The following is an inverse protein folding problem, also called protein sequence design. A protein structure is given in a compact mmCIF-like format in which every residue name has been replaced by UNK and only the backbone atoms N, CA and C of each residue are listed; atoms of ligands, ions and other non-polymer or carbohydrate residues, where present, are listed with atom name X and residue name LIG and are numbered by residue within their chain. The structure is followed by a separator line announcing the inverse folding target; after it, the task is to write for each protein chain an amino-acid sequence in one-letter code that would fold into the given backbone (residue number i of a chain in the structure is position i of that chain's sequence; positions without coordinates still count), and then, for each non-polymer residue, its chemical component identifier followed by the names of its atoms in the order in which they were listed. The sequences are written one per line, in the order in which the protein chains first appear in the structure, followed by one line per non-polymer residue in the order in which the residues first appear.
data_IF_633322942212
#
_entry.id   IF_633322942212
#
_cell.length_a   1.000
_cell.length_b   1.000
_cell.length_c   1.000
_cell.angle_alpha   90.00
_cell.angle_beta   90.00
_cell.angle_gamma   90.00
#
_symmetry.space_group_name_H-M   'P 1'
#
loop_
_entity.id
_entity.type
_entity.pdbx_description
1 polymer ?
#
# COMPACT_ATOMS: atom_id res chain seq x y z
N UNK A 1 -14.66 -10.11 -7.62
CA UNK A 1 -15.32 -9.07 -6.63
C UNK A 1 -15.40 -8.07 -7.32
N UNK A 2 -14.13 -7.36 -7.60
CA UNK A 2 -13.52 -5.91 -7.70
C UNK A 2 -14.74 -5.85 -9.15
N UNK A 3 -14.30 -6.75 -10.25
CA UNK A 3 -14.76 -6.54 -10.89
C UNK A 3 -16.57 -6.92 -11.03
N UNK A 4 -17.07 -7.60 -10.19
CA UNK A 4 -18.75 -7.84 -9.92
C UNK A 4 -19.12 -6.39 -9.38
N UNK A 5 -18.63 -5.98 -8.87
CA UNK A 5 -18.80 -4.08 -8.20
C UNK A 5 -18.70 -3.02 -9.49
N UNK A 6 -18.20 -3.20 -10.32
CA UNK A 6 -18.09 -2.41 -11.36
C UNK A 6 -18.90 -2.44 -12.69
N UNK A 7 -19.14 -4.26 -12.89
CA UNK A 7 -20.15 -4.31 -13.58
C UNK A 7 -21.45 -4.24 -12.90
N UNK A 8 -21.73 -4.03 -11.88
CA UNK A 8 -23.04 -3.20 -11.14
C UNK A 8 -23.29 -1.92 -11.69
N UNK A 9 -22.21 -1.48 -11.78
CA UNK A 9 -22.26 0.40 -12.37
C UNK A 9 -22.79 0.02 -13.60
N UNK A 10 -22.46 -0.42 -14.45
CA UNK A 10 -22.47 -0.50 -16.27
C UNK A 10 -24.10 -0.58 -16.60
N UNK A 11 -24.86 -1.46 -15.85
CA UNK A 11 -26.34 -1.64 -16.05
C UNK A 11 -27.13 -2.29 -15.10
N UNK A 12 -28.37 -2.47 -15.45
CA UNK A 12 -29.05 -2.76 -14.56
C UNK A 12 -29.38 -4.22 -14.17
N UNK A 13 -28.88 -5.16 -15.56
CA UNK A 13 -28.90 -6.05 -15.76
C UNK A 13 -27.87 -6.87 -15.31
N UNK A 14 -26.80 -6.28 -15.49
CA UNK A 14 -25.03 -6.83 -15.04
C UNK A 14 -25.61 -6.78 -13.76
N UNK A 15 -25.97 -5.74 -13.12
CA UNK A 15 -26.18 -5.49 -11.25
C UNK A 15 -27.20 -6.74 -10.89
N UNK A 16 -28.31 -7.26 -11.68
CA UNK A 16 -29.20 -8.47 -11.39
C UNK A 16 -28.09 -9.95 -11.25
N UNK A 17 -27.48 -10.27 -12.22
CA UNK A 17 -26.44 -11.14 -12.63
C UNK A 17 -24.97 -11.17 -11.54
N UNK A 18 -24.90 -9.78 -11.08
CA UNK A 18 -23.63 -9.66 -9.46
C UNK A 18 -23.93 -10.02 -8.70
N UNK A 19 -25.22 -9.75 -8.03
CA UNK A 19 -26.24 -10.00 -6.77
C UNK A 19 -26.50 -11.60 -7.07
N UNK A 20 -26.71 -11.96 -7.92
CA UNK A 20 -27.32 -13.18 -8.03
C UNK A 20 -25.99 -14.48 -7.99
N UNK A 21 -24.89 -13.66 -8.21
CA UNK A 21 -23.47 -14.71 -8.45
C UNK A 21 -23.00 -13.93 -6.90
N UNK A 22 -22.85 -13.49 -6.25
CA UNK A 22 -22.79 -12.90 -4.98
C UNK A 22 -23.54 -13.46 -3.76
N UNK A 23 -24.59 -13.97 -4.13
CA UNK A 23 -25.34 -14.80 -3.13
C UNK A 23 -25.06 -16.10 -3.10
N UNK A 24 -24.75 -16.71 -4.06
CA UNK A 24 -24.15 -17.82 -4.34
C UNK A 24 -22.59 -18.21 -3.20
N UNK A 25 -21.77 -16.88 -3.76
CA UNK A 25 -20.56 -17.27 -3.08
C UNK A 25 -20.73 -16.71 -1.85
N UNK A 26 -21.96 -16.17 -0.72
CA UNK A 26 -21.80 -16.11 0.22
C UNK A 26 -21.51 -17.54 1.23
N UNK A 27 -21.81 -18.61 0.55
CA UNK A 27 -21.85 -19.75 1.19
C UNK A 27 -20.72 -20.42 1.21
N UNK A 28 -19.28 -19.99 0.34
CA UNK A 28 -18.30 -20.49 0.40
C UNK A 28 -17.48 -19.51 0.80
N UNK A 29 -16.19 -20.02 0.42
CA UNK A 29 -14.27 -19.12 0.73
C UNK A 29 -14.78 -17.55 0.48
N UNK A 30 -15.19 -17.40 -0.35
CA UNK A 30 -15.83 -15.77 -0.06
C UNK A 30 -16.76 -14.96 0.51
N UNK A 31 -17.11 -15.48 1.15
CA UNK A 31 -18.39 -15.60 1.52
C UNK A 31 -18.38 -13.63 2.24
N UNK A 32 -17.70 -13.62 3.12
CA UNK A 32 -17.13 -12.04 3.80
C UNK A 32 -16.77 -11.05 2.53
N UNK A 33 -16.31 -11.49 1.19
CA UNK A 33 -15.99 -10.42 0.31
C UNK A 33 -17.34 -10.07 -0.55
N UNK A 34 -18.38 -11.01 -0.71
CA UNK A 34 -19.74 -11.39 -1.19
C UNK A 34 -20.31 -10.69 -0.24
N UNK A 35 -20.55 -10.42 1.01
CA UNK A 35 -21.24 -9.75 1.51
C UNK A 35 -20.95 -8.53 2.19
N UNK A 36 -19.53 -7.88 2.02
CA UNK A 36 -18.89 -6.44 1.90
C UNK A 36 -20.08 -5.78 0.66
N UNK A 37 -19.51 -6.97 -0.67
CA UNK A 37 -19.76 -6.33 -2.27
C UNK A 37 -21.17 -5.92 -1.96
N UNK A 38 -22.06 -7.31 -2.06
CA UNK A 38 -23.79 -6.77 -1.42
C UNK A 38 -24.28 -5.47 -0.64
N UNK A 39 -23.38 -5.51 0.46
CA UNK A 39 -24.33 -4.62 1.11
C UNK A 39 -23.77 -3.20 0.70
N UNK A 40 -22.84 -2.94 -0.41
CA UNK A 40 -22.94 -1.86 -1.04
C UNK A 40 -23.95 -1.96 -2.17
N UNK A 41 -23.65 -2.65 -2.84
CA UNK A 41 -24.35 -2.49 -4.08
C UNK A 41 -25.72 -2.68 -4.61
N UNK A 42 -26.53 -3.50 -3.23
CA UNK A 42 -27.97 -3.84 -3.26
C UNK A 42 -28.17 -3.31 -2.08
N UNK A 43 -29.39 -2.54 -2.15
CA UNK A 43 -29.62 -1.58 -1.19
C UNK A 43 -30.88 -2.57 0.11
N UNK A 44 -31.54 -3.74 -1.12
CA UNK A 44 -32.91 -4.61 -0.52
C UNK A 44 -31.73 -5.69 0.10
N UNK A 45 -30.20 -5.98 -0.35
CA UNK A 45 -29.42 -7.28 0.57
C UNK A 45 -28.80 -6.43 1.60
N UNK A 46 -28.79 -5.62 1.93
CA UNK A 46 -28.04 -4.21 2.61
C UNK A 46 -27.98 -4.60 3.92
N UNK A 47 -29.49 -5.18 4.85
CA UNK A 47 -29.29 -5.50 6.25
C UNK A 47 -28.83 -7.14 6.60
N UNK A 48 -29.09 -7.46 5.45
CA UNK A 48 -28.94 -9.24 5.42
C UNK A 48 -27.26 -9.30 5.16
N UNK A 49 -26.74 -8.90 4.13
CA UNK A 49 -25.10 -8.66 4.33
C UNK A 49 -24.27 -8.34 5.59
N UNK A 50 -24.96 -7.30 6.17
CA UNK A 50 -24.37 -6.45 7.35
C UNK A 50 -24.47 -7.61 8.46
N UNK A 51 -25.95 -8.21 8.64
CA UNK A 51 -25.95 -9.32 9.62
C UNK A 51 -24.98 -10.45 9.55
N UNK A 52 -24.72 -11.06 8.11
CA UNK A 52 -23.13 -12.06 7.76
C UNK A 52 -22.01 -11.33 8.38
N UNK A 53 -21.91 -9.80 7.91
CA UNK A 53 -20.73 -9.00 8.46
C UNK A 53 -20.64 -9.36 9.73
N UNK A 54 -21.40 -8.47 10.58
CA UNK A 54 -21.52 -8.79 11.99
C UNK A 54 -21.31 -10.22 12.85
N UNK A 55 -22.00 -11.15 11.95
CA UNK A 55 -21.76 -12.82 12.78
C UNK A 55 -20.43 -12.49 12.74
N UNK A 56 -19.46 -12.52 11.19
CA UNK A 56 -18.22 -13.07 10.79
C UNK A 56 -17.50 -11.92 11.77
N UNK A 57 -17.93 -10.66 12.10
CA UNK A 57 -16.93 -9.65 12.86
C UNK A 57 -16.70 -10.59 14.57
N UNK A 58 -17.79 -11.12 15.11
CA UNK A 58 -17.69 -11.74 16.26
C UNK A 58 -16.88 -12.84 16.17
N UNK A 59 -16.34 -13.34 15.33
CA UNK A 59 -15.66 -14.43 15.22
C UNK A 59 -14.07 -13.57 15.09
N UNK A 60 -13.03 -14.51 16.63
CA UNK A 60 -11.98 -14.20 16.72
C UNK A 60 -10.73 -14.08 15.98
N UNK A 61 -10.42 -12.87 15.64
CA UNK A 61 -9.18 -13.44 14.34
C UNK A 61 -8.81 -12.25 13.56
N UNK A 62 -8.59 -12.84 11.99
CA UNK A 62 -7.77 -12.11 11.18
C UNK A 62 -9.68 -11.41 10.44
N UNK A 63 -9.63 -12.89 10.60
CA UNK A 63 -11.62 -12.55 9.38
C UNK A 63 -12.48 -12.04 10.14
N UNK A 64 -12.49 -11.69 11.45
CA UNK A 64 -13.32 -10.75 12.06
C UNK A 64 -13.55 -9.88 12.34
N UNK A 65 -12.48 -9.43 12.20
CA UNK A 65 -11.33 -7.67 12.29
C UNK A 65 -11.81 -7.47 10.83
N UNK A 66 -11.67 -7.66 9.49
CA UNK A 66 -11.71 -7.39 8.57
C UNK A 66 -12.93 -7.32 8.31
N UNK A 67 -13.61 -7.83 9.01
CA UNK A 67 -15.58 -7.89 8.65
C UNK A 67 -16.14 -6.39 9.54
N UNK A 68 -15.69 -6.16 10.91
CA UNK A 68 -15.76 -5.19 11.43
C UNK A 68 -15.66 -4.13 10.65
N UNK A 69 -13.77 -4.15 10.24
CA UNK A 69 -13.64 -3.29 9.22
C UNK A 69 -14.41 -2.46 7.86
N UNK A 70 -14.88 -3.54 7.24
CA UNK A 70 -15.92 -3.47 6.37
C UNK A 70 -17.40 -2.39 6.89
N UNK A 71 -17.50 -3.16 8.25
CA UNK A 71 -19.07 -2.75 8.56
C UNK A 71 -18.89 -0.72 8.78
N UNK A 72 -17.80 -1.03 9.45
CA UNK A 72 -17.44 0.18 9.84
C UNK A 72 -17.28 1.33 8.66
N UNK A 73 -16.25 0.98 7.99
CA UNK A 73 -16.21 1.61 6.55
C UNK A 73 -17.57 2.14 5.63
N UNK A 74 -18.23 1.38 5.47
CA UNK A 74 -19.29 1.41 4.61
C UNK A 74 -20.74 1.79 5.82
N UNK A 75 -20.35 2.03 7.01
CA UNK A 75 -21.41 2.71 7.54
C UNK A 75 -22.62 1.81 7.85
N UNK A 76 -22.50 0.23 7.84
CA UNK A 76 -23.61 -0.51 7.79
C UNK A 76 -24.30 -0.79 9.12
N UNK A 77 -25.50 -0.91 8.66
CA UNK A 77 -25.91 -1.47 10.45
C UNK A 77 -25.08 -2.70 10.97
N UNK A 78 -25.23 -2.46 12.50
CA UNK A 78 -24.09 -2.79 13.24
C UNK A 78 -22.42 -2.18 13.46
N UNK A 79 -22.39 -0.97 12.59
CA UNK A 79 -21.15 -0.51 12.61
C UNK A 79 -20.53 -0.15 13.51
N UNK A 80 -21.37 0.54 14.69
CA UNK A 80 -21.04 0.95 15.95
C UNK A 80 -20.67 -0.51 16.85
N UNK A 81 -21.46 -1.06 17.08
CA UNK A 81 -20.80 -2.72 17.70
C UNK A 81 -19.83 -3.31 17.23
N UNK A 82 -19.33 -3.05 15.58
CA UNK A 82 -18.17 -3.71 14.84
C UNK A 82 -16.99 -2.96 15.75
N UNK A 83 -17.36 -1.39 15.95
CA UNK A 83 -16.02 -0.42 16.73
C UNK A 83 -15.46 -0.90 17.55
N UNK A 84 -16.92 -1.68 18.31
CA UNK A 84 -16.31 -1.86 19.72
C UNK A 84 -15.80 -3.11 20.08
N UNK A 85 -16.01 -4.27 18.76
CA UNK A 85 -15.06 -5.15 18.84
C UNK A 85 -14.30 -4.96 18.32
N UNK A 86 -13.67 -3.96 17.28
CA UNK A 86 -12.61 -3.75 17.20
C UNK A 86 -11.07 -3.60 18.28
N UNK A 87 -11.84 -3.01 19.09
CA UNK A 87 -11.52 -2.50 20.15
C UNK A 87 -11.20 -3.64 21.55
N UNK A 88 -11.73 -4.72 21.20
CA UNK A 88 -11.68 -5.83 21.86
C UNK A 88 -10.04 -6.73 21.48
N UNK A 89 -9.60 -5.98 20.10
CA UNK A 89 -8.45 -6.98 20.29
C UNK A 89 -7.19 -6.79 20.68
N UNK A 90 -6.80 -7.67 21.28
CA UNK A 90 -5.88 -7.19 22.75
C UNK A 90 -4.20 -7.13 21.74
N UNK A 91 -3.59 -6.95 22.76
CA UNK A 91 -1.69 -7.13 22.51
C UNK A 91 -1.14 -8.21 22.25
N UNK A 92 -1.49 -9.24 22.72
CA UNK A 92 -1.45 -10.50 22.25
C UNK A 92 -1.63 -11.32 21.38
N UNK A 93 -2.34 -10.20 20.18
CA UNK A 93 -2.56 -10.71 19.12
C UNK A 93 -1.49 -10.48 17.84
N UNK A 94 -1.87 -10.95 16.48
CA UNK A 94 -0.63 -10.72 15.59
C UNK A 94 -0.78 -9.21 15.31
N UNK A 95 0.34 -8.84 14.97
CA UNK A 95 0.86 -7.19 14.43
C UNK A 95 -0.23 -6.77 13.68
N UNK A 96 -0.21 -7.89 12.56
CA UNK A 96 -1.22 -6.73 11.20
C UNK A 96 -2.99 -7.15 11.75
N UNK A 97 -3.45 -7.61 12.76
CA UNK A 97 -4.57 -7.96 13.43
C UNK A 97 -4.76 -6.50 13.78
N UNK A 98 -3.71 -6.56 15.04
CA UNK A 98 -3.96 -5.02 15.90
C UNK A 98 -3.77 -4.07 14.91
N UNK A 99 -3.15 -3.77 13.61
CA UNK A 99 -3.07 -2.54 12.75
C UNK A 99 -4.31 -2.27 12.33
N UNK A 100 -4.91 -3.63 11.58
CA UNK A 100 -6.16 -3.65 10.83
C UNK A 100 -7.54 -2.71 11.85
N UNK A 101 -6.76 -3.39 12.95
CA UNK A 101 -8.22 -2.99 13.73
C UNK A 101 -8.12 -1.27 14.56
N UNK A 102 -6.91 -1.01 14.43
CA UNK A 102 -6.63 0.08 15.10
C UNK A 102 -6.68 1.28 13.65
N UNK A 103 -6.82 0.79 12.29
CA UNK A 103 -6.80 1.31 11.24
C UNK A 103 -8.69 1.25 10.78
N UNK A 104 -9.68 0.48 10.86
CA UNK A 104 -10.74 0.46 11.25
C UNK A 104 -11.26 0.81 12.32
N UNK A 105 -11.02 1.53 13.63
CA UNK A 105 -11.16 2.70 14.43
C UNK A 105 -10.66 3.89 13.87
N UNK A 106 -10.03 4.54 12.89
CA UNK A 106 -9.99 5.65 12.47
C UNK A 106 -10.91 5.61 11.52
N UNK A 107 -11.28 4.96 10.90
CA UNK A 107 -12.57 4.82 9.94
C UNK A 107 -14.10 5.02 10.72
N UNK A 108 -13.68 4.55 11.95
CA UNK A 108 -15.36 4.41 12.75
C UNK A 108 -15.46 5.49 13.66
N UNK A 109 -14.31 6.23 13.13
CA UNK A 109 -14.86 8.26 13.66
C UNK A 109 -13.69 8.75 14.98
N UNK A 110 -14.13 10.25 15.04
CA UNK A 110 -13.15 11.24 15.69
C UNK A 110 -13.37 10.30 17.63
N UNK A 111 -14.20 9.97 18.08
CA UNK A 111 -14.31 8.85 19.13
C UNK A 111 -13.44 7.88 19.43
N UNK A 112 -12.98 7.67 18.31
CA UNK A 112 -12.24 6.21 18.18
C UNK A 112 -10.24 6.64 18.23
N UNK A 113 -10.17 7.62 17.80
CA UNK A 113 -9.19 8.17 16.75
C UNK A 113 -7.77 8.45 17.68
N UNK A 114 -8.08 8.64 18.82
CA UNK A 114 -7.15 8.96 20.23
C UNK A 114 -6.45 7.19 20.20
N UNK A 115 -7.50 6.53 20.58
CA UNK A 115 -7.14 5.31 20.76
C UNK A 115 -6.64 4.37 19.48
N UNK A 116 -7.10 4.72 18.73
CA UNK A 116 -6.44 4.48 17.63
C UNK A 116 -4.98 4.48 16.89
N UNK A 117 -4.74 6.47 17.58
CA UNK A 117 -3.39 6.54 17.54
C UNK A 117 -2.76 6.08 18.18
N UNK A 118 -2.89 5.86 19.66
CA UNK A 118 -1.44 4.93 20.35
C UNK A 118 -1.52 4.18 20.41
N UNK A 119 -2.51 3.18 19.63
CA UNK A 119 -1.96 1.69 19.32
C UNK A 119 -0.63 1.21 17.99
N UNK A 120 -1.04 3.00 16.91
CA UNK A 120 -0.45 2.76 15.95
C UNK A 120 0.89 3.60 16.12
N UNK A 121 1.26 4.54 17.24
CA UNK A 121 2.38 4.65 18.29
C UNK A 121 3.65 3.76 18.56
N UNK A 122 2.73 2.62 19.29
CA UNK A 122 3.68 1.66 20.11
C UNK A 122 3.67 0.97 18.90
N UNK A 123 2.76 0.58 17.83
CA UNK A 123 3.49 -0.31 17.05
C UNK A 123 4.24 0.15 15.55
N UNK A 124 4.44 1.18 15.41
CA UNK A 124 5.42 1.99 14.56
C UNK A 124 6.81 1.61 15.19
N UNK A 125 7.38 1.89 16.68
CA UNK A 125 8.23 1.53 17.35
C UNK A 125 8.69 0.50 17.79
N UNK A 126 7.84 -0.65 17.94
CA UNK A 126 7.81 -2.07 18.12
C UNK A 126 8.95 -2.64 17.27
N UNK A 127 10.26 -3.16 18.05
CA UNK A 127 10.92 -3.69 16.99
C UNK A 127 10.62 -5.47 17.16
N UNK A 128 9.75 -5.91 17.87
CA UNK A 128 9.01 -7.28 17.58
C UNK A 128 8.12 -6.79 16.32
N UNK A 129 7.48 -6.04 16.10
CA UNK A 129 6.19 -6.08 15.06
C UNK A 129 7.17 -6.18 13.76
N UNK A 130 6.70 -6.52 12.43
CA UNK A 130 7.21 -6.76 11.50
C UNK A 130 7.45 -5.12 10.24
N UNK A 131 8.67 -5.41 9.70
CA UNK A 131 8.87 -4.19 8.93
C UNK A 131 8.21 -3.21 8.10
N UNK A 132 6.86 -4.30 7.76
CA UNK A 132 5.60 -3.98 6.91
C UNK A 132 4.27 -3.41 8.10
N UNK A 133 4.54 -3.85 8.90
CA UNK A 133 3.74 -3.20 10.15
C UNK A 133 3.92 -1.67 10.44
N UNK A 134 4.95 -1.86 11.22
CA UNK A 134 5.56 -0.54 11.41
C UNK A 134 5.82 0.63 10.49
N UNK A 135 6.02 0.39 9.25
CA UNK A 135 5.92 1.02 8.36
C UNK A 135 4.11 1.74 8.14
N UNK A 136 2.99 0.73 7.80
CA UNK A 136 2.23 0.87 7.63
C UNK A 136 1.56 1.99 8.85
N UNK A 137 1.83 1.81 10.22
CA UNK A 137 1.79 2.44 11.32
C UNK A 137 2.30 3.90 11.21
N UNK A 138 3.70 3.79 11.09
CA UNK A 138 4.05 5.24 10.52
C UNK A 138 3.76 6.21 9.73
N UNK A 139 3.28 5.60 8.80
CA UNK A 139 2.89 6.28 7.63
C UNK A 139 1.59 6.86 7.78
N UNK A 140 0.61 6.07 8.63
CA UNK A 140 -0.59 6.33 9.01
C UNK A 140 -0.76 8.08 10.22
N UNK A 141 0.42 7.06 11.10
CA UNK A 141 1.06 8.55 11.61
C UNK A 141 0.70 9.47 11.30
N UNK A 142 1.70 9.91 9.80
CA UNK A 142 2.49 10.68 9.59
C UNK A 142 1.14 11.81 8.38
N UNK A 143 0.02 11.13 8.06
CA UNK A 143 -1.14 11.87 8.08
C UNK A 143 -1.99 11.77 8.39
N UNK A 144 -2.20 11.14 9.66
CA UNK A 144 -3.04 11.78 10.88
C UNK A 144 -2.67 12.60 12.04
N UNK A 145 -1.46 12.54 12.69
CA UNK A 145 -1.32 12.90 14.15
C UNK A 145 -0.54 14.46 14.13
N UNK A 146 -1.17 14.94 15.06
CA UNK A 146 -0.21 16.18 14.85
C UNK A 146 1.20 16.04 15.60
N UNK A 147 1.43 15.20 16.20
CA UNK A 147 3.07 14.25 16.76
C UNK A 147 3.11 13.95 15.96
N UNK A 148 4.11 13.96 14.41
CA UNK A 148 4.61 13.58 13.43
C UNK A 148 6.08 13.00 13.79
N UNK A 149 6.66 13.53 15.05
CA UNK A 149 7.86 13.16 15.23
C UNK A 149 8.36 11.62 15.65
N UNK A 150 7.14 11.01 16.28
CA UNK A 150 7.62 9.63 15.91
C UNK A 150 7.55 8.61 15.25
N UNK A 151 6.48 9.14 13.95
CA UNK A 151 6.46 9.28 12.68
C UNK A 151 7.68 8.97 12.03
N UNK A 152 7.97 10.08 12.07
CA UNK A 152 9.26 10.58 11.49
C UNK A 152 10.61 9.84 11.88
N UNK A 153 10.92 9.76 13.04
CA UNK A 153 11.88 8.40 13.92
C UNK A 153 11.75 7.33 13.23
N UNK A 154 10.52 6.65 13.31
CA UNK A 154 10.20 5.50 12.93
C UNK A 154 10.34 5.13 11.13
N UNK A 155 10.23 6.56 10.56
CA UNK A 155 10.04 6.21 9.11
C UNK A 155 11.68 6.67 8.74
N UNK A 156 12.31 7.21 9.36
CA UNK A 156 13.98 7.14 9.19
C UNK A 156 14.95 6.18 9.57
N UNK A 157 14.31 5.10 10.82
CA UNK A 157 14.83 4.12 11.14
C UNK A 157 14.49 3.26 9.94
N UNK A 158 13.62 2.77 9.39
CA UNK A 158 13.22 2.13 8.37
C UNK A 158 13.75 2.44 7.15
N UNK A 159 13.75 3.81 6.82
CA UNK A 159 14.70 3.75 5.11
C UNK A 159 15.78 3.63 5.36
N UNK A 160 17.01 3.51 6.55
CA UNK A 160 18.44 3.30 6.72
C UNK A 160 18.48 1.64 7.09
N UNK A 161 17.32 1.26 7.84
CA UNK A 161 17.70 -0.08 8.18
C UNK A 161 17.71 -1.04 6.93
N UNK A 162 19.18 -1.95 6.55
CA UNK A 162 19.64 -2.62 5.89
C UNK A 162 19.23 -3.87 5.95
N UNK A 163 18.50 -4.60 7.07
CA UNK A 163 17.73 -5.65 7.31
C UNK A 163 16.15 -5.73 7.01
N UNK A 164 15.59 -4.51 6.72
CA UNK A 164 14.49 -4.27 6.14
C UNK A 164 14.11 -4.35 5.05
N UNK A 165 12.95 -4.82 4.39
CA UNK A 165 12.89 -5.29 3.09
C UNK A 165 13.34 -4.09 1.82
N UNK A 166 13.76 -3.98 0.70
CA UNK A 166 13.86 -2.69 -0.60
C UNK A 166 12.78 -2.15 -0.38
N UNK A 167 11.59 -2.40 -0.53
CA UNK A 167 10.05 -1.80 -0.54
C UNK A 167 9.56 -1.41 0.39
N UNK A 168 10.15 -1.79 1.52
CA UNK A 168 9.55 -1.00 2.90
C UNK A 168 10.81 0.17 3.27
N UNK A 169 11.72 0.26 2.96
CA UNK A 169 13.27 1.27 2.98
C UNK A 169 12.62 2.26 1.95
N UNK A 170 12.51 2.12 1.06
CA UNK A 170 11.69 3.01 -0.26
C UNK A 170 10.78 3.89 0.08
N UNK A 171 9.58 2.92 0.57
CA UNK A 171 8.09 3.71 1.43
C UNK A 171 8.74 4.14 1.80
N UNK A 172 9.63 4.19 3.13
CA UNK A 172 9.75 4.73 4.51
C UNK A 172 10.58 6.19 3.73
N UNK A 173 11.62 6.22 3.25
CA UNK A 173 12.70 7.31 2.86
C UNK A 173 11.11 8.36 1.69
N UNK A 174 10.42 7.89 1.09
CA UNK A 174 9.88 8.69 0.32
C UNK A 174 8.91 9.07 0.65
N UNK A 175 8.10 8.61 1.92
CA UNK A 175 6.90 9.46 2.71
C UNK A 175 7.83 10.20 4.02
N UNK A 176 9.25 10.52 4.36
CA UNK A 176 9.89 10.95 5.01
C UNK A 176 10.01 12.69 5.11
N UNK A 177 10.37 13.45 3.57
CA UNK A 177 9.96 14.86 3.70
C UNK A 177 8.55 15.25 3.62
N UNK A 178 7.77 14.25 3.60
CA UNK A 178 5.98 15.08 3.73
C UNK A 178 5.46 15.63 5.31
N UNK A 179 6.56 15.57 5.98
CA UNK A 179 6.06 15.80 7.34
C UNK A 179 7.54 16.20 7.88
N UNK A 180 8.46 16.08 6.80
CA UNK A 180 10.01 16.56 7.56
C UNK A 180 11.03 17.39 6.44
N UNK A 181 10.12 18.62 6.08
CA UNK A 181 11.10 18.92 4.59
C UNK A 181 12.50 18.91 5.30
N UNK A 182 12.74 19.12 6.00
CA UNK A 182 14.94 18.84 6.67
C UNK A 182 15.36 17.47 6.35
N UNK A 183 14.55 16.67 5.97
CA UNK A 183 15.03 15.42 6.27
C UNK A 183 15.05 14.88 4.71
N UNK A 184 14.55 15.96 3.76
CA UNK A 184 14.41 15.59 1.66
C UNK A 184 15.79 15.54 1.54
N UNK A 185 16.87 15.37 1.91
CA UNK A 185 18.52 14.86 1.28
C UNK A 185 18.72 13.68 1.79
N UNK A 186 18.38 13.46 2.98
CA UNK A 186 18.38 12.10 3.56
C UNK A 186 17.73 11.49 3.06
N UNK A 187 16.34 11.22 2.89
CA UNK A 187 15.33 10.83 1.91
C UNK A 187 15.89 10.64 0.16
N UNK A 188 16.58 11.15 -0.46
CA UNK A 188 17.22 11.31 -1.85
C UNK A 188 18.12 10.76 -1.40
N UNK A 189 19.24 10.88 -0.43
CA UNK A 189 20.01 9.56 -0.62
C UNK A 189 19.97 8.09 -0.26
N UNK A 190 18.64 8.16 0.22
CA UNK A 190 18.26 6.31 0.74
C UNK A 190 17.55 6.23 -0.69
N UNK A 191 16.94 6.84 -1.59
CA UNK A 191 16.58 6.45 -2.50
C UNK A 191 17.61 6.46 -3.69
N UNK A 192 18.58 7.02 -4.16
CA UNK A 192 19.82 6.92 -5.01
C UNK A 192 20.77 5.90 -4.74
N UNK A 193 20.87 5.20 -3.65
CA UNK A 193 21.40 3.64 -2.70
C UNK A 193 20.43 2.91 -3.19
N UNK A 194 18.92 2.74 -3.11
CA UNK A 194 18.17 2.21 -3.54
C UNK A 194 18.22 1.55 -5.20
N UNK A 195 18.06 2.96 -5.99
CA UNK A 195 18.01 2.88 -7.50
C UNK A 195 19.44 2.52 -7.94
N UNK A 196 20.69 2.65 -7.37
CA UNK A 196 21.75 1.76 -7.68
C UNK A 196 22.39 0.51 -7.61
N UNK A 197 21.44 0.11 -6.10
CA UNK A 197 21.74 -1.06 -5.52
C UNK A 197 21.45 -2.32 -6.82
N UNK A 198 22.41 -3.14 -7.17
CA UNK A 198 22.23 -4.25 -8.62
C UNK A 198 21.82 -5.77 -7.84
N UNK A 199 22.18 -5.57 -6.16
CA UNK A 199 21.53 -6.94 -5.70
C UNK A 199 19.94 -7.07 -5.70
N UNK A 200 19.39 -5.74 -5.44
CA UNK A 200 17.71 -5.69 -5.62
C UNK A 200 17.23 -5.70 -6.75
N UNK A 201 15.88 -6.09 -6.87
CA UNK A 201 15.43 -6.38 -8.48
C UNK A 201 15.16 -4.93 -9.03
N UNK A 202 14.94 -5.01 -10.40
CA UNK A 202 15.19 -4.38 -10.92
C UNK A 202 13.64 -3.08 -10.96
N UNK A 203 12.53 -3.51 -11.07
CA UNK A 203 11.27 -3.02 -10.11
C UNK A 203 11.67 -1.92 -8.79
N UNK A 204 12.31 -2.51 -8.04
CA UNK A 204 12.28 -1.68 -6.64
C UNK A 204 13.38 -0.55 -7.39
N UNK A 205 14.23 -1.09 -7.91
CA UNK A 205 14.98 0.14 -8.46
C UNK A 205 14.63 1.25 -9.09
N UNK A 206 13.86 0.87 -10.01
CA UNK A 206 12.56 2.09 -10.72
C UNK A 206 11.81 2.78 -10.39
N UNK A 207 11.55 1.73 -9.46
CA UNK A 207 10.24 2.62 -7.96
C UNK A 207 10.70 3.92 -7.67
N UNK A 208 12.43 3.47 -7.03
CA UNK A 208 13.07 4.34 -6.26
C UNK A 208 13.55 5.56 -7.20
N UNK A 209 14.05 5.50 -8.43
CA UNK A 209 14.46 6.60 -9.23
C UNK A 209 13.14 7.51 -9.30
N UNK A 210 12.06 6.90 -10.17
CA UNK A 210 11.08 7.91 -10.15
C UNK A 210 10.39 8.31 -8.77
N UNK A 211 10.50 7.59 -7.65
CA UNK A 211 10.36 8.21 -6.44
C UNK A 211 11.55 9.38 -5.98
N UNK A 212 12.47 9.31 -6.58
CA UNK A 212 13.80 10.46 -6.41
C UNK A 212 13.16 11.55 -7.14
N UNK A 213 12.54 11.30 -8.65
CA UNK A 213 12.22 12.53 -9.06
C UNK A 213 11.14 13.10 -8.51
N UNK A 214 10.16 12.25 -7.90
CA UNK A 214 8.97 12.99 -7.48
C UNK A 214 9.20 13.78 -6.43
N UNK A 215 10.37 13.89 -5.27
CA UNK A 215 11.20 14.26 -4.55
C UNK A 215 10.92 16.08 -4.69
N UNK A 216 11.30 16.19 -5.63
CA UNK A 216 11.31 17.86 -6.04
C UNK A 216 11.92 17.96 -7.24
N UNK A 217 12.25 19.68 -7.97
CA UNK A 217 12.58 19.80 -8.95
C UNK A 217 14.18 19.27 -8.85
N UNK A 218 15.00 20.03 -7.75
CA UNK A 218 16.22 19.24 -7.67
C UNK A 218 16.78 18.20 -7.36
N UNK A 219 15.70 17.06 -7.61
CA UNK A 219 15.95 15.71 -7.98
C UNK A 219 15.37 15.06 -9.38
N UNK A 220 14.74 16.04 -10.05
CA UNK A 220 14.12 15.45 -11.03
C UNK A 220 14.88 15.10 -12.31
N UNK A 221 15.66 15.38 -12.78
CA UNK A 221 16.75 15.25 -13.80
C UNK A 221 17.63 13.90 -13.33
N UNK A 222 17.56 13.73 -11.83
CA UNK A 222 18.65 12.53 -11.38
C UNK A 222 18.21 11.36 -11.27
N UNK A 223 16.33 11.86 -10.94
CA UNK A 223 15.60 10.32 -11.17
C UNK A 223 15.50 9.79 -12.88
N UNK A 224 15.41 10.79 -13.68
CA UNK A 224 14.83 10.62 -15.06
C UNK A 224 16.60 9.90 -15.40
N UNK A 225 17.35 10.66 -15.31
CA UNK A 225 18.81 9.64 -16.08
C UNK A 225 19.21 8.45 -15.51
N UNK A 226 18.42 8.00 -14.14
CA UNK A 226 18.40 6.91 -13.29
C UNK A 226 17.63 5.65 -14.52
N UNK A 227 16.37 5.99 -14.26
CA UNK A 227 15.11 5.10 -15.12
C UNK A 227 15.71 5.29 -16.63
N UNK A 228 16.46 5.99 -17.44
CA UNK A 228 16.28 5.75 -18.39
C UNK A 228 18.07 4.61 -18.67
N UNK A 229 18.88 4.68 -17.62
CA UNK A 229 19.67 3.80 -17.65
C UNK A 229 19.66 2.34 -17.40
N UNK A 230 18.47 2.13 -16.73
CA UNK A 230 17.60 0.82 -16.42
C UNK A 230 17.31 0.59 -17.53
N UNK A 231 16.39 1.15 -18.58
CA UNK A 231 15.46 0.98 -19.49
C UNK A 231 16.66 0.19 -20.62
N UNK A 232 17.37 1.35 -20.91
CA UNK A 232 19.08 0.94 -22.01
C UNK A 232 19.54 -0.55 -20.96
N UNK A 233 19.86 -0.68 -20.04
CA UNK A 233 20.49 -1.84 -19.54
C UNK A 233 19.67 -2.93 -19.98
N UNK A 234 17.48 -2.61 -19.82
CA UNK A 234 17.09 -3.80 -19.95
C UNK A 234 16.95 -3.90 -21.11
N UNK A 235 16.85 -3.02 -22.00
CA UNK A 235 16.97 -3.41 -23.82
C UNK A 235 18.32 -3.96 -23.84
N UNK A 236 19.31 -3.49 -23.76
CA UNK A 236 20.53 -4.31 -23.63
C UNK A 236 20.92 -5.57 -23.85
N UNK A 237 20.37 -6.25 -22.44
CA UNK A 237 20.25 -7.43 -22.08
C UNK A 237 19.51 -8.38 -22.94
N UNK A 238 18.50 -7.80 -23.17
CA UNK A 238 17.14 -8.59 -23.83
C UNK A 238 18.34 -8.72 -25.64
N UNK A 239 18.74 -7.85 -25.82
CA UNK A 239 19.57 -7.75 -27.65
C UNK A 239 20.95 -8.36 -27.13
N UNK A 240 21.43 -8.70 -25.81
CA UNK A 240 22.44 -9.84 -25.99
C UNK A 240 22.01 -11.12 -25.83
N UNK A 241 21.24 -11.39 -25.00
CA UNK A 241 20.03 -12.62 -25.15
C UNK A 241 19.66 -12.90 -26.75
N UNK A 242 19.05 -12.05 -26.84
CA UNK A 242 19.30 -12.55 -28.74
C UNK A 242 20.21 -12.83 -30.01
N UNK A 243 21.31 -12.11 -29.03
CA UNK A 243 22.19 -11.96 -30.63
C UNK A 243 23.53 -12.50 -29.99
N UNK A 244 23.54 -12.81 -28.70
CA UNK A 244 24.85 -13.20 -28.35
C UNK A 244 25.85 -12.49 -27.91
N UNK A 245 25.63 -10.79 -28.10
CA UNK A 245 26.22 -10.02 -28.22
C UNK A 245 26.61 -9.63 -26.90
N UNK A 246 28.14 -9.03 -26.24
CA UNK A 246 28.72 -8.71 -24.95
C UNK A 246 27.34 -7.38 -24.82
N UNK A 247 27.26 -7.13 -23.10
CA UNK A 247 26.67 -6.35 -22.42
C UNK A 247 26.83 -5.39 -23.33
N UNK A 248 28.04 -5.09 -23.25
CA UNK A 248 28.70 -3.69 -23.20
C UNK A 248 28.82 -2.95 -24.86
N UNK A 249 28.56 -4.20 -25.66
CA UNK A 249 28.10 -3.35 -27.40
C UNK A 249 26.27 -3.78 -27.37
N UNK A 250 26.04 -4.18 -26.78
CA UNK A 250 24.47 -4.27 -26.94
C UNK A 250 23.95 -3.08 -25.73
N UNK A 251 24.71 -2.12 -25.26
CA UNK A 251 24.56 -1.07 -24.13
C UNK A 251 25.20 0.20 -25.57
N UNK A 252 25.72 0.04 -26.11
CA UNK A 252 26.02 0.96 -27.11
C UNK A 252 25.42 1.08 -28.28
N UNK A 253 24.78 0.11 -28.29
CA UNK A 253 22.95 -0.26 -29.87
C UNK A 253 22.42 0.56 -28.89
N UNK A 254 21.65 0.23 -27.98
CA UNK A 254 20.73 0.12 -26.78
C UNK A 254 20.60 2.17 -27.06
N UNK A 255 21.91 2.50 -26.19
CA UNK A 255 22.31 3.88 -26.50
C UNK A 255 22.30 5.21 -27.79
N UNK A 256 22.63 4.41 -29.08
CA UNK A 256 22.89 4.82 -29.80
C UNK A 256 21.20 4.89 -30.94
N UNK A 257 20.24 3.80 -30.28
CA UNK A 257 19.00 3.74 -30.55
C UNK A 257 17.88 5.05 -30.09
N UNK A 258 18.65 5.18 -29.35
CA UNK A 258 18.03 6.62 -28.48
C UNK A 258 18.14 7.62 -29.12
N UNK A 259 19.49 8.20 -29.32
CA UNK A 259 19.87 9.64 -30.08
C UNK A 259 18.60 9.35 -31.67
N UNK A 260 18.90 8.59 -31.98
CA UNK A 260 18.38 8.57 -33.20
C UNK A 260 16.89 8.64 -33.25
N UNK A 261 16.31 8.61 -31.97
CA UNK A 261 14.52 8.79 -31.84
C UNK A 261 14.37 9.97 -30.93
N UNK A 262 15.39 11.08 -31.14
CA UNK A 262 14.73 12.52 -30.38
C UNK A 262 14.53 13.17 -31.95
N UNK A 263 13.13 13.82 -32.04
CA UNK A 263 13.38 14.64 -33.60
C UNK A 263 13.92 15.88 -32.84
N UNK A 264 14.89 16.26 -33.91
CA UNK A 264 15.17 17.54 -34.38
C UNK A 264 14.31 18.36 -34.16
N UNK A 265 14.06 18.84 -32.80
CA UNK A 265 13.53 20.06 -32.54
C UNK A 265 14.38 21.36 -32.56
N UNK A 266 14.25 21.85 -33.84
CA UNK A 266 14.57 23.41 -34.21
C UNK A 266 13.70 24.24 -33.68
#
# INVERSE_FOLDING_TARGET
MAAAAELARLSPEYRRQAVQSLHTALDGAQALQAAATLAVISPADRTMAAARLLDAAHQKGPKGVRAATELVRHRHPGWEEAANLLRTVRDSDPCYVRRQAAQGLLLAGREFEREALERLKVMSGDPAASHHDRLEAALTLVRRADDANLAIRALQSLAHNTGAPPTVRRRAAFALPSRAPAKLSTAAAALRDLASDRVITAEVRAHSAADLARLGPGFLEEGISRLERQCDRAAARHLASLSGLSLDRALTMAGAARINRLPDND
#
